data_IF_263916019644
#
_entry.id   IF_263916019644
#
_cell.length_a   1.000
_cell.length_b   1.000
_cell.length_c   1.000
_cell.angle_alpha   90.00
_cell.angle_beta   90.00
_cell.angle_gamma   90.00
#
_symmetry.space_group_name_H-M   'P 1'
#
loop_
_entity.id
_entity.type
_entity.pdbx_description
1 polymer ?
#
# COMPACT_ATOMS: atom_id res chain seq x y z
N UNK A 1 -14.83 8.60 19.71
CA UNK A 1 -14.83 10.02 20.08
C UNK A 1 -15.94 10.62 19.81
N UNK A 2 -16.71 10.91 20.61
CA UNK A 2 -18.00 11.81 20.34
C UNK A 2 -18.05 13.30 21.32
N UNK A 3 -17.08 13.74 22.49
CA UNK A 3 -17.29 14.76 22.93
C UNK A 3 -15.58 15.98 22.88
N UNK A 4 -14.96 15.94 21.65
CA UNK A 4 -14.14 16.98 21.50
C UNK A 4 -13.43 17.23 22.43
N UNK A 5 -12.17 16.31 22.96
CA UNK A 5 -11.26 16.32 23.81
C UNK A 5 -10.40 17.23 23.54
N UNK A 6 -10.01 18.08 24.27
CA UNK A 6 -8.75 19.09 23.74
C UNK A 6 -7.14 18.24 23.43
N UNK A 7 -7.05 17.22 23.78
CA UNK A 7 -6.26 16.34 23.68
C UNK A 7 -6.77 15.15 23.05
N UNK A 8 -5.68 14.34 21.94
CA UNK A 8 -6.10 13.34 20.98
C UNK A 8 -4.66 13.07 21.39
N UNK A 9 -5.16 11.33 21.83
CA UNK A 9 -4.01 10.88 22.46
C UNK A 9 -3.06 9.79 21.10
N UNK A 10 -2.20 10.04 20.93
CA UNK A 10 -1.40 9.70 20.06
C UNK A 10 -0.02 8.60 20.19
N UNK A 11 -0.21 7.18 19.51
CA UNK A 11 0.99 5.79 19.12
C UNK A 11 1.35 6.28 17.87
N UNK A 12 3.04 6.30 18.44
CA UNK A 12 3.56 6.00 17.17
C UNK A 12 4.56 4.89 17.52
N UNK A 13 4.42 3.87 15.95
CA UNK A 13 5.16 2.69 16.22
C UNK A 13 6.29 2.23 15.44
N UNK A 14 7.42 2.59 15.03
CA UNK A 14 8.55 2.42 14.59
C UNK A 14 8.88 1.14 14.29
N UNK A 15 7.86 0.52 13.24
CA UNK A 15 8.14 -1.42 13.27
C UNK A 15 8.43 -1.36 11.56
N UNK A 16 8.38 -0.50 10.81
CA UNK A 16 8.06 -0.55 9.20
C UNK A 16 9.49 -0.31 9.25
N UNK A 17 10.40 -1.87 8.17
CA UNK A 17 11.77 -1.51 8.03
C UNK A 17 11.85 -0.33 6.77
N UNK A 18 12.82 0.25 6.41
CA UNK A 18 13.35 0.94 5.55
C UNK A 18 14.52 0.53 5.02
N UNK A 19 14.46 0.88 3.84
CA UNK A 19 15.51 0.26 2.37
C UNK A 19 16.41 1.55 2.50
N UNK A 20 17.71 1.26 1.74
CA UNK A 20 18.80 2.19 1.56
C UNK A 20 18.88 2.94 0.04
N UNK A 21 17.59 3.42 0.04
CA UNK A 21 17.23 3.55 -1.56
C UNK A 21 16.78 4.97 -1.99
N UNK A 22 17.49 6.32 -1.71
CA UNK A 22 16.82 7.97 -1.44
C UNK A 22 15.87 8.23 -2.73
N UNK A 23 15.97 7.39 -3.38
CA UNK A 23 14.85 7.28 -4.74
C UNK A 23 13.23 7.25 -4.78
N UNK A 24 13.23 5.68 -3.33
CA UNK A 24 11.97 4.79 -3.65
C UNK A 24 11.40 5.85 -1.99
N UNK A 25 10.00 6.18 -2.59
CA UNK A 25 9.05 7.02 -1.41
C UNK A 25 8.30 5.71 -0.99
N UNK A 26 9.02 5.35 0.35
CA UNK A 26 8.46 4.00 1.21
C UNK A 26 7.81 4.47 1.63
N UNK A 27 6.37 4.20 1.51
CA UNK A 27 5.05 4.56 2.31
C UNK A 27 3.99 3.16 2.34
N UNK A 28 3.86 3.18 3.23
CA UNK A 28 2.79 1.97 3.56
C UNK A 28 1.05 2.43 3.47
N UNK A 29 0.13 2.25 3.38
CA UNK A 29 -1.06 2.37 3.00
C UNK A 29 -2.18 1.51 3.96
N UNK A 30 -2.51 2.72 4.89
CA UNK A 30 -3.32 1.81 5.56
C UNK A 30 -4.72 1.20 4.73
N UNK A 31 -5.46 -0.01 5.36
CA UNK A 31 -6.55 -0.93 4.44
C UNK A 31 -7.50 0.33 5.33
N UNK A 32 -8.78 0.61 4.42
CA UNK A 32 -9.85 1.36 4.88
C UNK A 32 -11.14 0.72 4.71
N UNK A 33 -12.18 0.40 5.44
CA UNK A 33 -13.23 -1.03 5.64
C UNK A 33 -14.28 0.16 4.55
N UNK A 34 -14.57 -1.14 3.66
CA UNK A 34 -15.45 -0.46 2.79
C UNK A 34 -17.03 -1.81 2.55
N UNK A 35 -18.28 -1.02 2.72
CA UNK A 35 -19.46 -1.54 2.60
C UNK A 35 -20.26 -1.55 4.05
N UNK A 36 -21.48 -2.59 4.22
CA UNK A 36 -22.08 -3.43 5.15
C UNK A 36 -21.44 -3.85 6.11
N UNK A 37 -20.64 -4.96 5.76
CA UNK A 37 -19.94 -6.08 6.35
C UNK A 37 -18.80 -5.79 6.94
N UNK A 38 -18.61 -5.24 8.39
CA UNK A 38 -17.17 -5.03 9.38
C UNK A 38 -16.17 -5.96 8.75
N UNK A 39 -14.77 -5.78 8.80
CA UNK A 39 -14.16 -7.08 9.28
C UNK A 39 -14.17 -7.45 10.74
N UNK A 40 -14.06 -8.64 10.57
CA UNK A 40 -14.35 -9.56 11.74
C UNK A 40 -13.97 -9.32 13.12
N UNK A 41 -14.38 -9.35 14.28
CA UNK A 41 -13.98 -8.63 15.58
C UNK A 41 -12.79 -9.46 15.87
N UNK A 42 -11.68 -8.15 16.38
CA UNK A 42 -10.39 -8.27 16.67
C UNK A 42 -9.37 -8.53 15.19
N UNK A 43 -10.19 -8.15 14.61
CA UNK A 43 -9.17 -7.91 12.70
C UNK A 43 -7.78 -7.01 13.25
N UNK A 44 -6.72 -7.35 13.04
CA UNK A 44 -6.07 -6.02 12.93
C UNK A 44 -6.05 -5.38 11.48
N UNK A 45 -5.99 -4.03 11.43
CA UNK A 45 -5.65 -2.94 10.54
C UNK A 45 -4.68 -3.16 9.94
N UNK A 46 -5.17 -3.64 8.52
CA UNK A 46 -3.36 -4.30 7.51
C UNK A 46 -3.15 -3.01 6.43
N UNK A 47 -2.25 -3.15 7.21
CA UNK A 47 -1.12 -1.84 6.16
C UNK A 47 -0.06 -2.56 4.71
N UNK A 48 -0.50 -2.04 3.48
CA UNK A 48 -0.07 -2.51 2.41
C UNK A 48 1.55 -1.37 1.56
N UNK A 49 2.50 -1.94 1.54
CA UNK A 49 3.67 -0.88 0.55
C UNK A 49 4.03 -1.83 -0.58
N UNK A 50 3.99 -1.75 -1.53
CA UNK A 50 4.39 -2.15 -3.20
C UNK A 50 6.12 -2.03 -3.11
N UNK A 51 6.53 -3.21 -3.45
CA UNK A 51 8.02 -3.46 -3.44
C UNK A 51 8.27 -3.85 -4.57
N UNK A 52 9.46 -2.41 -5.36
CA UNK A 52 10.07 -2.38 -6.53
C UNK A 52 11.40 -3.42 -6.66
N UNK A 53 11.57 -4.44 -7.21
CA UNK A 53 13.16 -5.01 -7.40
C UNK A 53 14.20 -3.94 -7.36
N UNK A 54 13.93 -2.92 -8.40
CA UNK A 54 15.39 -1.74 -8.14
C UNK A 54 15.47 -0.76 -7.12
N UNK A 55 14.74 -0.93 -5.64
CA UNK A 55 14.94 -0.59 -4.54
C UNK A 55 16.15 -1.06 -4.07
N UNK A 56 15.76 -2.60 -3.27
CA UNK A 56 16.97 -2.79 -3.18
C UNK A 56 17.20 -4.12 -3.13
N UNK A 57 16.72 -4.72 -4.48
CA UNK A 57 16.92 -5.94 -5.23
C UNK A 57 15.98 -7.25 -4.99
N UNK A 58 15.71 -8.08 -5.46
CA UNK A 58 14.93 -9.57 -4.71
C UNK A 58 14.31 -9.28 -5.94
N UNK A 59 12.56 -9.41 -5.73
CA UNK A 59 11.79 -9.58 -6.67
C UNK A 59 10.52 -8.51 -6.51
N UNK A 60 9.90 -8.21 -7.40
CA UNK A 60 8.80 -6.97 -7.57
C UNK A 60 7.37 -8.29 -6.40
N UNK A 61 7.25 -7.14 -5.29
CA UNK A 61 6.15 -7.87 -4.17
C UNK A 61 5.24 -6.63 -3.78
N UNK A 62 3.81 -7.22 -3.02
CA UNK A 62 3.66 -6.38 -2.43
C UNK A 62 3.67 -6.78 -0.68
N UNK A 63 4.21 -6.03 0.58
CA UNK A 63 4.29 -6.31 1.47
C UNK A 63 2.56 -5.95 2.32
N UNK A 64 2.30 -6.88 3.04
CA UNK A 64 1.13 -6.55 3.85
C UNK A 64 1.50 -6.92 5.54
N UNK A 65 1.26 -5.91 6.35
CA UNK A 65 1.73 -5.96 7.56
C UNK A 65 -0.11 -6.33 8.71
N UNK A 66 0.41 -6.06 9.59
CA UNK A 66 -1.27 -6.08 10.61
C UNK A 66 -0.12 -5.41 11.22
N UNK A 67 -1.21 -4.42 12.19
CA UNK A 67 -1.02 -3.48 12.99
C UNK A 67 -2.31 -3.60 14.16
N UNK A 68 -2.46 -4.20 15.33
CA UNK A 68 -3.11 -4.14 16.49
C UNK A 68 -2.53 -2.72 17.59
N UNK A 69 -3.55 -2.32 17.76
CA UNK A 69 -3.82 -0.79 18.30
C UNK A 69 -4.28 -1.39 19.57
N UNK A 70 -3.33 -1.27 20.95
CA UNK A 70 -4.01 -1.25 22.28
C UNK A 70 -4.13 -0.07 22.77
N UNK A 71 -5.27 0.54 23.21
CA UNK A 71 -5.31 2.26 23.82
C UNK A 71 -5.06 2.36 25.56
N UNK A 72 -5.52 1.04 25.82
CA UNK A 72 -4.94 0.86 27.46
C UNK A 72 -3.83 0.74 27.58
N UNK A 73 -3.15 -0.35 27.08
CA UNK A 73 -1.85 -0.40 27.35
C UNK A 73 -0.92 -0.28 25.93
N UNK A 74 -0.35 1.05 25.35
CA UNK A 74 0.46 0.97 24.44
C UNK A 74 1.68 0.38 24.23
N UNK A 75 2.51 -0.28 25.37
CA UNK A 75 3.39 -1.30 25.27
C UNK A 75 3.21 -2.58 24.48
N UNK A 76 1.57 -3.19 24.23
CA UNK A 76 0.80 -4.35 23.33
C UNK A 76 0.95 -3.69 22.14
N UNK A 77 0.67 -2.19 22.05
CA UNK A 77 0.73 -2.22 20.27
C UNK A 77 1.56 -2.52 19.29
N UNK A 78 1.41 -3.46 18.09
CA UNK A 78 2.17 -4.06 17.62
C UNK A 78 2.05 -3.66 16.04
N UNK A 79 3.20 -3.94 15.01
CA UNK A 79 2.71 -4.24 13.98
C UNK A 79 3.47 -5.19 13.64
N UNK A 80 3.11 -6.70 12.70
CA UNK A 80 3.98 -7.69 12.34
C UNK A 80 3.68 -8.02 11.06
N UNK A 81 4.81 -8.52 10.40
CA UNK A 81 5.30 -9.18 9.07
C UNK A 81 6.29 -8.29 9.14
N UNK A 82 6.38 -8.42 7.06
CA UNK A 82 5.48 -8.19 6.60
C UNK A 82 4.94 -9.80 6.24
N UNK A 83 4.13 -10.10 5.35
CA UNK A 83 3.84 -11.28 4.56
C UNK A 83 4.07 -10.46 3.08
N UNK A 84 4.97 -10.97 2.28
CA UNK A 84 5.23 -10.84 1.07
C UNK A 84 4.35 -11.62 -0.03
N UNK A 85 4.12 -10.45 -0.83
CA UNK A 85 3.29 -11.40 -2.14
C UNK A 85 4.02 -11.34 -3.63
N UNK A 86 4.61 -12.43 -4.37
CA UNK A 86 5.23 -12.30 -5.45
C UNK A 86 3.72 -11.31 -6.26
N UNK A 87 4.40 -10.58 -7.23
CA UNK A 87 3.93 -9.99 -8.30
C UNK A 87 4.58 -10.38 -9.45
N UNK A 88 3.54 -10.00 -10.48
CA UNK A 88 4.34 -9.99 -11.94
C UNK A 88 5.28 -9.10 -12.05
N UNK A 89 5.88 -8.52 -12.92
CA UNK A 89 7.21 -7.59 -12.72
C UNK A 89 6.60 -6.32 -12.59
N UNK A 90 7.35 -5.20 -12.47
CA UNK A 90 6.72 -3.92 -12.65
C UNK A 90 7.62 -2.84 -12.70
N UNK A 91 7.55 -1.73 -13.36
CA UNK A 91 8.55 -0.14 -13.13
C UNK A 91 7.63 0.39 -12.10
N UNK A 92 7.96 0.72 -11.30
CA UNK A 92 7.25 1.64 -10.40
C UNK A 92 8.33 3.25 -10.10
N UNK A 93 9.28 3.14 -11.35
CA UNK A 93 9.73 4.40 -11.54
C UNK A 93 9.29 5.27 -13.02
N UNK A 94 8.65 6.45 -13.12
CA UNK A 94 8.17 7.35 -14.21
C UNK A 94 8.68 8.04 -14.59
N UNK A 95 9.44 8.38 -13.40
CA UNK A 95 10.02 9.94 -14.39
C UNK A 95 11.69 9.68 -13.94
N UNK A 96 12.28 10.26 -15.29
CA UNK A 96 13.68 10.09 -15.58
C UNK A 96 14.68 10.98 -14.27
N UNK A 97 15.93 10.35 -13.63
CA UNK A 97 16.18 11.06 -12.37
C UNK A 97 15.43 11.38 -11.39
N UNK A 98 14.22 11.33 -11.33
CA UNK A 98 13.52 10.91 -10.39
C UNK A 98 12.35 12.36 -9.47
N UNK A 99 12.36 13.98 -10.79
CA UNK A 99 12.24 14.59 -11.01
C UNK A 99 10.62 14.65 -11.11
N UNK A 100 9.92 14.12 -10.07
CA UNK A 100 8.40 14.03 -10.55
C UNK A 100 7.50 15.79 -10.36
N UNK A 101 8.19 16.81 -10.57
CA UNK A 101 7.03 17.95 -11.46
C UNK A 101 6.86 18.12 -12.56
N UNK A 102 8.14 17.77 -13.29
CA UNK A 102 7.62 17.84 -14.70
C UNK A 102 7.92 16.29 -15.30
N UNK A 103 7.14 15.74 -15.61
CA UNK A 103 7.53 14.27 -15.65
C UNK A 103 6.89 13.71 -16.81
N UNK A 104 5.57 13.44 -16.62
CA UNK A 104 4.78 13.18 -17.68
C UNK A 104 3.99 13.79 -18.95
N UNK A 105 4.65 13.84 -20.19
CA UNK A 105 3.98 14.24 -21.28
C UNK A 105 3.01 14.16 -21.36
N UNK A 106 2.10 15.37 -21.92
CA UNK A 106 0.77 15.32 -22.61
C UNK A 106 0.70 15.22 -23.60
N UNK A 107 -0.20 14.88 -25.02
CA UNK A 107 -0.68 15.44 -25.96
C UNK A 107 -0.16 16.52 -26.79
N UNK A 108 -0.47 17.85 -25.65
CA UNK A 108 0.81 18.96 -26.39
C UNK A 108 1.37 19.40 -25.90
N UNK A 109 2.73 18.53 -25.52
CA UNK A 109 3.89 18.48 -24.58
C UNK A 109 4.53 19.11 -23.70
N UNK A 110 3.01 19.38 -22.95
CA UNK A 110 2.78 20.00 -21.75
C UNK A 110 3.02 19.01 -20.36
N UNK A 111 4.42 18.92 -19.79
CA UNK A 111 4.66 17.78 -18.84
C UNK A 111 3.94 17.97 -17.46
N UNK A 112 3.46 17.31 -17.17
CA UNK A 112 2.68 17.13 -15.36
C UNK A 112 3.45 16.78 -14.68
N UNK A 113 2.81 16.85 -13.22
CA UNK A 113 3.98 16.27 -12.00
C UNK A 113 3.35 14.64 -11.81
N UNK A 114 4.10 13.90 -11.43
CA UNK A 114 3.78 12.36 -11.58
C UNK A 114 3.70 12.36 -9.76
N UNK A 115 2.58 10.94 -9.41
CA UNK A 115 3.28 10.43 -7.79
C UNK A 115 3.42 9.27 -8.48
N UNK A 116 4.68 8.43 -7.88
CA UNK A 116 4.86 7.35 -7.79
C UNK A 116 5.55 6.47 -6.76
N UNK A 117 6.17 5.36 -6.88
CA UNK A 117 6.11 4.83 -5.42
C UNK A 117 5.59 4.34 -4.34
N UNK A 118 3.92 4.70 -4.93
CA UNK A 118 2.46 4.78 -3.79
C UNK A 118 1.86 4.22 -4.25
N UNK A 119 0.72 3.46 -3.24
CA UNK A 119 -0.35 2.87 -3.52
C UNK A 119 -1.30 4.39 -3.32
N UNK A 120 -2.06 4.71 -4.58
CA UNK A 120 -2.97 5.60 -4.95
C UNK A 120 -4.09 5.30 -3.83
N UNK A 121 -4.92 6.28 -3.11
CA UNK A 121 -5.89 6.47 -2.48
C UNK A 121 -6.73 5.88 -3.16
N UNK A 122 -7.34 4.79 -2.53
CA UNK A 122 -6.91 4.01 -1.01
C UNK A 122 -7.05 2.60 -1.50
N UNK A 123 -6.44 1.87 -0.33
CA UNK A 123 -6.27 0.10 0.34
C UNK A 123 -8.60 0.30 0.52
N UNK A 124 -8.64 -0.19 -0.38
CA UNK A 124 -10.25 -0.69 0.02
C UNK A 124 -10.24 -1.84 0.15
N UNK A 125 -10.92 -2.17 1.70
CA UNK A 125 -11.00 -3.38 2.39
C UNK A 125 -12.46 -3.23 2.27
N UNK A 126 -13.08 -5.13 1.81
CA UNK A 126 -14.27 -5.50 1.71
C UNK A 126 -14.46 -6.79 2.61
N UNK A 127 -15.23 -7.07 3.31
CA UNK A 127 -15.53 -8.54 3.62
C UNK A 127 -17.04 -8.77 2.83
N UNK A 128 -17.01 -9.93 2.22
CA UNK A 128 -17.58 -10.57 1.47
C UNK A 128 -18.80 -12.00 2.17
N UNK A 129 -18.26 -12.30 3.53
CA UNK A 129 -18.60 -12.79 4.84
C UNK A 129 -17.78 -14.67 3.96
N UNK A 130 -17.82 -14.32 3.00
CA UNK A 130 -17.04 -15.94 2.64
C UNK A 130 -15.45 -15.69 1.90
N UNK A 131 -14.69 -14.52 1.84
CA UNK A 131 -14.05 -14.24 1.82
C UNK A 131 -13.89 -12.28 2.11
N UNK A 132 -12.63 -12.27 2.28
CA UNK A 132 -12.12 -10.55 2.62
C UNK A 132 -11.70 -9.88 1.05
N UNK A 133 -11.46 -8.86 1.23
CA UNK A 133 -10.47 -8.36 -0.20
C UNK A 133 -10.17 -6.87 0.39
N UNK A 134 -8.91 -7.02 -0.26
CA UNK A 134 -8.05 -5.28 -0.44
C UNK A 134 -8.43 -5.08 -2.17
N UNK A 135 -8.30 -3.89 -2.33
CA UNK A 135 -8.46 -3.79 -3.91
C UNK A 135 -7.64 -2.66 -3.44
N UNK A 136 -6.69 -2.33 -4.66
CA UNK A 136 -5.97 -0.62 -4.46
C UNK A 136 -5.31 -0.69 -6.14
N UNK A 137 -4.81 0.74 -6.37
CA UNK A 137 -4.33 0.94 -7.71
C UNK A 137 -3.15 1.77 -6.89
N UNK A 138 -1.80 1.62 -7.84
CA UNK A 138 -0.59 2.55 -8.32
C UNK A 138 -0.28 2.48 -9.49
N UNK A 139 1.00 3.67 -10.14
CA UNK A 139 1.37 3.97 -11.06
C UNK A 139 2.38 3.18 -11.28
N UNK A 140 2.59 2.60 -12.66
CA UNK A 140 4.07 2.03 -13.34
C UNK A 140 4.12 2.78 -14.68
N UNK A 141 5.31 2.15 -14.98
CA UNK A 141 5.83 2.23 -16.19
C UNK A 141 5.74 1.09 -17.49
N UNK A 142 4.47 1.56 -18.37
CA UNK A 142 4.19 0.21 -18.89
C UNK A 142 5.08 -0.74 -19.62
N UNK A 143 6.07 0.35 -20.42
CA UNK A 143 6.88 0.42 -21.27
C UNK A 143 8.20 0.42 -21.23
N UNK A 144 8.58 0.70 -20.45
CA UNK A 144 10.21 1.22 -19.72
C UNK A 144 10.37 2.39 -20.93
N UNK A 145 9.35 3.48 -21.46
CA UNK A 145 10.00 4.81 -21.75
C UNK A 145 9.02 5.82 -21.21
N UNK A 146 8.57 5.56 -20.03
CA UNK A 146 8.20 6.51 -19.11
C UNK A 146 6.66 6.72 -19.54
N UNK A 147 6.04 5.44 -19.73
CA UNK A 147 4.42 5.58 -19.99
C UNK A 147 3.81 5.63 -18.79
N UNK A 148 3.47 6.53 -18.33
CA UNK A 148 2.29 6.29 -16.98
C UNK A 148 1.05 5.25 -17.77
N UNK A 149 1.47 4.30 -16.57
CA UNK A 149 -0.19 3.48 -16.69
C UNK A 149 -0.88 3.00 -15.01
N UNK A 150 -1.93 2.68 -15.04
CA UNK A 150 -2.44 2.69 -13.77
C UNK A 150 -2.23 0.75 -13.14
N UNK A 151 -1.41 0.70 -12.63
CA UNK A 151 -1.38 -1.05 -11.83
C UNK A 151 -2.89 -0.92 -11.11
N UNK A 152 -3.53 -2.27 -10.88
CA UNK A 152 -4.37 -2.21 -10.07
C UNK A 152 -4.36 -4.05 -9.43
N UNK A 153 -4.85 -4.25 -8.15
CA UNK A 153 -4.42 -5.36 -7.51
C UNK A 153 -5.73 -5.44 -6.83
N UNK A 154 -5.76 -6.80 -6.55
CA UNK A 154 -6.93 -7.47 -5.97
C UNK A 154 -6.39 -8.74 -5.00
N UNK A 155 -6.16 -8.38 -3.18
CA UNK A 155 -5.57 -9.71 -2.70
C UNK A 155 -6.91 -10.41 -2.14
N UNK A 156 -6.88 -11.49 -1.77
CA UNK A 156 -7.92 -12.06 -1.31
C UNK A 156 -7.46 -12.64 -0.36
N UNK A 157 -8.40 -13.01 0.90
CA UNK A 157 -8.55 -13.69 2.23
C UNK A 157 -9.47 -14.65 2.27
N UNK A 158 -9.57 -15.95 2.61
CA UNK A 158 -10.52 -16.80 2.63
C UNK A 158 -10.89 -17.33 4.37
N UNK A 159 -11.70 -17.78 5.03
CA UNK A 159 -11.28 -18.08 5.96
C UNK A 159 -10.58 -17.50 7.35
N UNK A 160 -9.85 -18.36 7.85
CA UNK A 160 -8.75 -17.93 9.23
C UNK A 160 -7.19 -17.92 7.86
N UNK A 161 -7.37 -17.98 6.96
CA UNK A 161 -6.28 -18.14 5.92
C UNK A 161 -5.24 -16.81 5.95
N UNK A 162 -3.92 -16.60 5.24
CA UNK A 162 -3.41 -15.42 4.85
C UNK A 162 -3.79 -14.90 3.75
N UNK A 163 -3.44 -13.77 3.11
CA UNK A 163 -3.60 -12.92 2.43
C UNK A 163 -3.07 -13.12 1.01
N UNK A 164 -3.40 -13.47 -0.05
CA UNK A 164 -2.76 -14.08 -1.46
C UNK A 164 -3.04 -12.64 -2.58
N UNK A 165 -2.51 -13.04 -3.55
CA UNK A 165 -2.35 -12.55 -4.34
C UNK A 165 -3.47 -13.01 -5.22
N UNK A 166 -4.63 -12.29 -5.86
CA UNK A 166 -5.81 -13.06 -6.25
C UNK A 166 -5.86 -12.65 -7.52
N UNK A 167 -5.70 -11.93 -7.86
CA UNK A 167 -5.51 -11.16 -9.50
C UNK A 167 -4.98 -9.70 -9.60
N UNK A 168 -4.31 -9.34 -10.91
CA UNK A 168 -3.55 -8.09 -10.78
C UNK A 168 -3.52 -7.82 -12.32
N UNK A 169 -3.59 -6.66 -12.85
CA UNK A 169 -3.28 -5.85 -14.18
C UNK A 169 -3.29 -4.41 -14.60
#
# INVERSE_FOLDING_TARGET
MLAGATFAPVQRVEALPKFNNPEAFQVCTASDWDGNTPPPPGSPINLVRIYDDAWDGGQDVLEVWTMSVDWDDPSNTAVTGPITLPTAPFDSYLCDGGDIFNCIPQGDGTLVSALQHVIMHRVAYRNFGTHETMVFTFSVDVNGANQAGIRWVELRKENTGDWYLYQEG
#
